data_IF_700687999039
#
_entry.id   IF_700687999039
#
_cell.length_a   1.000
_cell.length_b   1.000
_cell.length_c   1.000
_cell.angle_alpha   90.00
_cell.angle_beta   90.00
_cell.angle_gamma   90.00
#
_symmetry.space_group_name_H-M   'P 1'
#
loop_
_entity.id
_entity.type
_entity.pdbx_description
1 polymer ?
#
# COMPACT_ATOMS: atom_id res chain seq x y z
N UNK A 1 7.66 -1.32 24.34
CA UNK A 1 6.69 -1.01 23.69
C UNK A 1 6.89 -0.70 22.12
N UNK A 2 5.52 -1.30 21.40
CA UNK A 2 5.77 -1.65 19.99
C UNK A 2 6.57 -0.47 19.26
N UNK A 3 6.73 -0.98 18.64
CA UNK A 3 8.03 0.64 17.34
C UNK A 3 6.87 0.95 16.64
N UNK A 4 7.57 2.22 15.58
CA UNK A 4 7.09 3.00 14.85
C UNK A 4 6.69 2.08 13.31
N UNK A 5 5.90 1.98 12.96
CA UNK A 5 5.83 1.29 11.49
C UNK A 5 6.97 2.27 10.58
N UNK A 6 7.95 1.45 10.07
CA UNK A 6 8.94 1.67 9.42
C UNK A 6 8.87 1.79 7.67
N UNK A 7 8.26 2.76 6.99
CA UNK A 7 7.16 2.84 5.62
C UNK A 7 8.45 3.49 4.51
N UNK A 8 10.04 3.54 4.74
CA UNK A 8 11.09 3.69 3.62
C UNK A 8 11.49 2.20 3.03
N UNK A 9 10.60 1.31 2.95
CA UNK A 9 10.62 -0.01 2.14
C UNK A 9 9.36 0.04 1.05
N UNK A 10 8.84 -0.09 0.52
CA UNK A 10 7.77 -0.07 -0.54
C UNK A 10 7.43 -1.60 -1.08
N UNK A 11 8.30 -2.32 -0.98
CA UNK A 11 8.14 -4.03 -1.14
C UNK A 11 7.74 -4.72 -0.40
N UNK A 12 6.42 -5.22 -1.00
CA UNK A 12 5.39 -5.99 -0.47
C UNK A 12 6.17 -7.45 0.21
N UNK A 13 7.57 -7.69 -0.36
CA UNK A 13 7.61 -9.60 -0.19
C UNK A 13 8.72 -9.27 0.86
N UNK A 14 8.87 -10.66 1.24
CA UNK A 14 9.35 -10.99 2.47
C UNK A 14 10.75 -11.17 1.91
N UNK A 15 11.83 -10.59 2.56
CA UNK A 15 13.69 -10.93 2.08
C UNK A 15 13.77 -13.14 1.79
N UNK A 16 14.33 -13.07 1.45
CA UNK A 16 14.48 -14.91 0.78
C UNK A 16 15.63 -15.25 2.38
N UNK A 17 15.31 -15.39 3.15
CA UNK A 17 15.74 -15.39 4.61
C UNK A 17 14.62 -16.20 5.15
N UNK A 18 14.73 -17.70 5.64
CA UNK A 18 13.70 -17.99 6.41
C UNK A 18 13.03 -17.77 7.53
N UNK A 19 11.70 -17.41 7.98
CA UNK A 19 10.79 -17.42 8.92
C UNK A 19 10.83 -15.34 8.72
N UNK A 20 11.32 -14.42 7.70
CA UNK A 20 11.25 -13.09 7.63
C UNK A 20 10.00 -13.11 7.27
N UNK A 21 9.17 -12.20 7.62
CA UNK A 21 8.22 -11.31 6.99
C UNK A 21 8.25 -9.88 6.52
N UNK A 22 7.22 -9.52 5.03
CA UNK A 22 7.51 -8.09 4.39
C UNK A 22 7.58 -7.04 5.59
N UNK A 23 8.13 -5.88 4.82
CA UNK A 23 7.97 -4.61 5.93
C UNK A 23 6.12 -4.56 5.96
N UNK A 24 5.47 -5.18 4.57
CA UNK A 24 4.43 -4.27 4.86
C UNK A 24 3.67 -4.70 5.81
N UNK A 25 3.72 -6.56 5.82
CA UNK A 25 3.24 -7.03 7.12
C UNK A 25 3.49 -6.88 8.23
N UNK A 26 4.96 -6.58 8.60
CA UNK A 26 5.12 -6.11 9.53
C UNK A 26 4.73 -4.47 10.27
N UNK A 27 4.41 -3.88 9.23
CA UNK A 27 4.32 -2.36 9.20
C UNK A 27 2.72 -2.72 9.36
N UNK A 28 1.68 -3.25 8.67
CA UNK A 28 0.30 -3.60 9.32
C UNK A 28 0.02 -4.36 10.59
N UNK A 29 1.01 -5.13 11.15
CA UNK A 29 0.78 -5.87 12.16
C UNK A 29 0.63 -5.00 13.50
N UNK A 30 2.23 -4.19 13.18
CA UNK A 30 2.08 -3.20 14.26
C UNK A 30 1.06 -2.13 14.43
N UNK A 31 0.73 -1.88 13.14
CA UNK A 31 -0.18 -0.27 13.06
C UNK A 31 -1.57 -1.07 14.10
N UNK A 32 -2.24 -2.25 13.55
CA UNK A 32 -3.62 -2.90 14.16
C UNK A 32 -3.43 -3.24 15.77
N UNK A 33 -1.62 -3.41 16.26
CA UNK A 33 -1.92 -3.51 17.36
C UNK A 33 -1.76 -1.86 18.22
N UNK A 34 -1.05 -1.01 18.00
CA UNK A 34 -1.34 -0.15 18.08
C UNK A 34 -2.21 0.75 17.92
N UNK A 35 -3.63 0.36 16.97
CA UNK A 35 -5.02 0.96 17.12
C UNK A 35 -5.67 0.30 18.39
N UNK A 36 -5.11 -1.30 18.85
CA UNK A 36 -5.86 -1.96 20.09
C UNK A 36 -7.03 -2.62 19.52
N UNK A 37 -7.47 -2.78 18.04
CA UNK A 37 -8.66 -3.66 17.90
C UNK A 37 -8.39 -4.67 17.34
N UNK A 38 -7.15 -5.37 17.89
CA UNK A 38 -7.05 -6.88 17.21
C UNK A 38 -8.06 -7.43 17.71
N UNK A 39 -8.57 -8.60 16.64
CA UNK A 39 -10.08 -9.48 16.54
C UNK A 39 -11.28 -8.74 16.64
N UNK A 40 -10.83 -7.71 16.01
CA UNK A 40 -12.55 -6.76 15.57
C UNK A 40 -12.10 -5.96 14.59
N UNK A 41 -13.29 -5.61 13.97
CA UNK A 41 -13.24 -5.21 12.22
C UNK A 41 -12.95 -3.61 12.51
N UNK A 42 -12.96 -2.96 13.44
CA UNK A 42 -12.84 -1.68 13.87
C UNK A 42 -11.83 -0.93 13.17
N UNK A 43 -11.18 -1.47 12.01
CA UNK A 43 -10.40 -0.72 11.23
C UNK A 43 -11.07 -0.25 10.00
N UNK A 44 -10.11 1.12 9.42
CA UNK A 44 -10.34 1.30 8.29
C UNK A 44 -8.65 1.59 7.57
N UNK A 45 -8.91 1.04 6.36
CA UNK A 45 -7.74 1.30 5.42
C UNK A 45 -7.98 3.14 4.39
N UNK A 46 -7.20 3.81 4.54
CA UNK A 46 -7.15 4.99 3.95
C UNK A 46 -5.94 5.68 3.05
N UNK A 47 -5.96 5.60 1.41
CA UNK A 47 -5.26 6.12 0.90
C UNK A 47 -4.77 6.88 -0.10
N UNK A 48 -4.41 7.85 -0.32
CA UNK A 48 -4.09 8.90 -1.27
C UNK A 48 -2.88 9.35 -2.12
N UNK A 49 -3.18 9.92 -3.33
CA UNK A 49 -1.91 10.12 -3.91
C UNK A 49 -1.72 11.59 -3.68
N UNK A 50 0.05 11.92 -3.15
CA UNK A 50 0.53 12.74 -3.04
C UNK A 50 1.06 13.30 -4.12
N UNK A 51 1.30 14.71 -4.97
CA UNK A 51 1.82 14.96 -6.19
C UNK A 51 3.00 15.48 -5.90
N UNK A 52 4.51 16.00 -5.58
CA UNK A 52 5.50 16.49 -5.65
C UNK A 52 6.70 16.65 -6.62
N UNK A 53 7.23 17.64 -6.90
CA UNK A 53 8.41 17.85 -7.61
C UNK A 53 9.19 16.95 -7.28
N UNK A 54 10.03 15.93 -8.78
CA UNK A 54 10.76 15.01 -8.76
C UNK A 54 11.90 15.80 -8.70
N UNK A 55 12.67 14.69 -7.61
CA UNK A 55 14.21 15.56 -7.17
C UNK A 55 14.99 14.61 -6.55
N UNK A 56 16.24 14.38 -6.75
CA UNK A 56 16.95 12.91 -5.99
C UNK A 56 17.56 14.23 -5.04
N UNK A 57 17.80 13.34 -4.04
CA UNK A 57 18.11 13.75 -2.30
C UNK A 57 18.96 12.60 -1.76
N UNK A 58 19.86 13.04 -0.97
CA UNK A 58 20.57 12.21 0.10
C UNK A 58 20.23 12.14 0.98
N UNK A 59 19.77 10.52 1.47
CA UNK A 59 19.65 9.93 3.15
C UNK A 59 20.67 9.64 3.87
N UNK A 60 20.94 9.90 4.84
CA UNK A 60 22.10 9.37 5.92
C UNK A 60 21.47 8.12 6.67
N UNK A 61 21.73 7.24 6.34
CA UNK A 61 20.97 5.78 7.62
C UNK A 61 22.45 4.94 7.67
N UNK A 62 22.56 4.50 9.11
CA UNK A 62 23.28 3.80 9.63
C UNK A 62 24.82 3.99 8.83
N UNK A 63 25.54 5.18 9.12
CA UNK A 63 27.00 5.86 8.81
C UNK A 63 27.23 5.60 7.04
N UNK A 64 25.88 4.72 6.29
CA UNK A 64 25.77 4.62 5.04
C UNK A 64 24.82 6.13 4.35
N UNK A 65 25.49 6.13 2.76
CA UNK A 65 24.96 7.28 2.29
C UNK A 65 23.78 6.36 1.08
N UNK A 66 22.74 7.29 0.59
CA UNK A 66 22.02 6.20 -0.58
C UNK A 66 21.43 7.81 -1.39
N UNK A 67 21.57 7.57 -2.76
CA UNK A 67 20.32 8.71 -3.38
C UNK A 67 19.49 7.82 -3.28
N UNK A 68 17.70 8.72 -3.05
CA UNK A 68 16.51 8.77 -2.76
C UNK A 68 15.96 9.75 -3.59
N UNK A 69 14.93 8.85 -4.18
CA UNK A 69 13.66 9.59 -5.26
C UNK A 69 12.99 8.87 -6.24
N UNK A 70 13.76 7.73 -6.43
CA UNK A 70 13.26 7.11 -7.75
C UNK A 70 11.98 6.80 -7.35
N UNK A 71 10.89 6.19 -8.05
CA UNK A 71 9.75 5.83 -8.33
C UNK A 71 9.85 4.08 -8.15
N UNK A 72 11.34 3.39 -8.89
CA UNK A 72 11.24 2.11 -9.05
C UNK A 72 12.46 1.47 -8.16
N UNK A 73 13.33 2.17 -7.92
CA UNK A 73 14.91 2.46 -6.74
C UNK A 73 14.65 3.10 -5.98
N UNK A 74 13.67 2.93 -4.77
CA UNK A 74 13.99 3.82 -3.59
C UNK A 74 15.05 4.37 -3.00
N UNK A 75 16.07 3.91 -2.75
CA UNK A 75 17.31 3.65 -2.40
C UNK A 75 18.92 3.23 -3.62
N UNK A 76 19.55 4.00 -3.87
CA UNK A 76 20.82 3.49 -4.29
C UNK A 76 21.93 3.85 -3.61
N UNK A 77 22.81 3.11 -3.22
CA UNK A 77 24.22 3.70 -2.81
C UNK A 77 25.11 4.91 -3.17
N UNK A 78 25.36 5.81 -2.37
CA UNK A 78 26.17 6.97 -3.11
C UNK A 78 27.66 6.31 -3.71
N UNK A 79 27.74 6.71 -4.78
CA UNK A 79 28.71 6.70 -5.85
C UNK A 79 28.91 7.43 -7.40
N UNK A 80 30.12 7.40 -7.40
CA UNK A 80 30.50 8.42 -8.48
C UNK A 80 29.62 7.76 -9.80
N UNK A 81 29.73 6.24 -10.44
CA UNK A 81 28.78 5.80 -11.31
C UNK A 81 27.64 5.89 -11.03
N UNK A 82 27.09 5.63 -9.53
CA UNK A 82 25.65 6.06 -9.35
C UNK A 82 25.45 7.02 -9.66
N UNK A 83 25.77 7.95 -9.29
CA UNK A 83 25.71 9.66 -9.58
C UNK A 83 25.29 10.02 -10.99
N UNK A 84 26.62 9.82 -11.79
CA UNK A 84 26.70 9.31 -13.28
C UNK A 84 25.21 8.30 -14.04
N UNK A 85 24.80 7.43 -13.50
CA UNK A 85 23.43 6.65 -14.22
C UNK A 85 21.85 7.41 -13.60
N UNK A 86 22.27 8.39 -12.39
CA UNK A 86 20.84 9.05 -12.07
C UNK A 86 20.10 9.79 -12.89
N UNK A 87 19.22 9.11 -13.60
CA UNK A 87 17.79 9.86 -14.61
C UNK A 87 16.54 10.56 -13.93
N UNK A 88 16.03 11.82 -14.44
CA UNK A 88 14.89 12.31 -14.59
C UNK A 88 14.06 11.42 -14.52
N UNK A 89 13.98 10.75 -15.51
CA UNK A 89 13.33 9.36 -16.21
C UNK A 89 12.74 8.46 -15.13
N UNK A 90 13.89 8.55 -13.77
CA UNK A 90 13.35 7.40 -13.04
C UNK A 90 12.89 7.79 -11.82
N UNK A 91 13.20 9.22 -11.84
CA UNK A 91 12.28 10.23 -10.28
C UNK A 91 10.71 10.18 -10.51
N UNK A 92 10.39 9.62 -8.92
CA UNK A 92 9.17 9.57 -8.72
C UNK A 92 8.19 11.13 -8.55
N UNK A 93 7.05 10.95 -9.35
CA UNK A 93 6.64 12.04 -9.61
C UNK A 93 5.23 12.75 -8.26
N UNK A 94 4.67 10.97 -7.88
CA UNK A 94 3.50 11.07 -7.68
C UNK A 94 3.70 9.95 -6.13
N UNK A 95 2.93 9.96 -5.08
CA UNK A 95 3.00 8.79 -4.25
C UNK A 95 2.08 8.34 -3.45
N UNK A 96 2.02 7.32 -3.29
CA UNK A 96 0.45 6.85 -2.83
C UNK A 96 0.75 6.15 -1.34
N UNK A 97 0.27 6.78 -0.79
CA UNK A 97 0.29 6.50 0.61
C UNK A 97 -0.86 5.53 1.50
N UNK A 98 -0.89 4.63 1.91
CA UNK A 98 -1.93 3.81 2.49
C UNK A 98 -1.55 3.88 4.53
N UNK A 99 -3.02 4.22 4.70
CA UNK A 99 -2.68 4.65 6.40
C UNK A 99 -4.34 3.77 6.67
N UNK A 100 -3.89 2.69 7.66
CA UNK A 100 -4.63 1.86 8.57
C UNK A 100 -5.19 2.86 10.17
N UNK A 101 -6.05 3.10 10.41
CA UNK A 101 -7.11 3.69 11.13
C UNK A 101 -8.06 2.89 12.08
N UNK A 102 -8.29 3.45 13.30
CA UNK A 102 -9.96 2.62 13.77
C UNK A 102 -11.02 3.77 12.72
N UNK A 103 -11.99 3.33 12.68
CA UNK A 103 -13.38 4.02 12.72
C UNK A 103 -13.64 4.59 13.05
N UNK A 104 -13.50 4.68 14.86
CA UNK A 104 -14.33 5.16 15.21
C UNK A 104 -13.66 6.71 16.05
N UNK A 105 -12.52 6.71 15.75
CA UNK A 105 -11.81 7.63 15.98
C UNK A 105 -10.71 8.35 14.92
N UNK A 106 -10.63 9.60 15.01
CA UNK A 106 -9.50 10.39 14.04
C UNK A 106 -7.95 10.32 14.76
N UNK A 107 -8.06 9.77 16.20
CA UNK A 107 -6.55 9.97 16.89
C UNK A 107 -5.71 9.07 16.79
N UNK A 108 -6.06 8.13 15.82
CA UNK A 108 -4.89 6.51 15.67
C UNK A 108 -5.03 6.90 14.39
N UNK A 109 -3.76 6.87 13.38
CA UNK A 109 -3.69 6.70 11.67
C UNK A 109 -1.81 6.28 12.10
N UNK A 110 -2.06 5.36 10.96
CA UNK A 110 -0.54 4.50 10.68
C UNK A 110 -0.40 4.51 9.26
N UNK A 111 0.76 5.20 8.83
CA UNK A 111 1.23 5.03 7.48
C UNK A 111 1.35 3.20 7.16
N UNK A 112 0.93 2.59 6.90
CA UNK A 112 1.76 0.90 6.15
C UNK A 112 2.16 1.14 5.33
N UNK A 113 1.70 1.56 4.37
CA UNK A 113 3.07 1.54 3.28
C UNK A 113 3.05 2.90 2.31
N UNK A 114 4.07 3.53 1.69
CA UNK A 114 4.29 4.46 1.22
C UNK A 114 5.15 3.82 -0.69
N UNK A 115 4.35 4.05 -1.49
CA UNK A 115 4.76 4.00 -2.91
C UNK A 115 5.24 4.95 -3.66
N UNK A 116 6.60 5.47 -3.96
CA UNK A 116 6.78 6.90 -4.83
C UNK A 116 6.62 6.27 -6.20
N UNK A 117 5.96 6.80 -7.03
CA UNK A 117 5.44 6.17 -8.27
C UNK A 117 6.07 7.46 -9.98
N UNK A 118 5.70 6.85 -11.01
CA UNK A 118 5.65 7.81 -12.21
C UNK A 118 4.30 8.05 -12.29
N UNK A 119 3.81 9.44 -12.93
CA UNK A 119 2.43 9.18 -13.20
C UNK A 119 2.28 8.06 -14.47
N UNK A 120 2.86 8.29 -15.28
CA UNK A 120 2.82 7.20 -16.13
C UNK A 120 2.30 5.84 -15.69
N UNK A 121 2.65 5.08 -14.57
CA UNK A 121 2.85 4.08 -14.27
C UNK A 121 1.46 3.73 -13.34
N UNK A 122 0.69 5.10 -12.61
CA UNK A 122 -0.39 5.21 -12.15
C UNK A 122 -1.34 4.59 -13.14
N UNK A 123 -2.03 3.35 -12.76
CA UNK A 123 -3.12 2.65 -13.88
C UNK A 123 -4.44 2.25 -12.33
N UNK A 124 -5.47 1.90 -12.95
CA UNK A 124 -6.34 1.46 -12.39
C UNK A 124 -6.09 0.31 -11.31
N UNK A 125 -5.60 -1.04 -12.60
CA UNK A 125 -5.01 -2.02 -12.01
C UNK A 125 -4.19 -2.63 -11.31
N UNK A 126 -3.04 -1.33 -11.36
CA UNK A 126 -1.95 -1.47 -10.19
C UNK A 126 -2.21 -0.50 -8.61
N UNK A 127 -3.62 -0.06 -8.60
CA UNK A 127 -3.98 0.68 -7.53
C UNK A 127 -4.81 -0.55 -6.95
N UNK A 128 -5.74 -1.47 -7.35
CA UNK A 128 -6.20 -2.42 -7.12
C UNK A 128 -5.09 -3.51 -6.78
N UNK A 129 -4.40 -3.91 -7.38
CA UNK A 129 -3.28 -4.58 -6.97
C UNK A 129 -2.49 -4.12 -5.67
N UNK A 130 -2.19 -2.73 -5.14
CA UNK A 130 -1.27 -2.56 -4.71
C UNK A 130 -2.06 -2.34 -2.91
N UNK A 131 -3.77 -1.78 -3.32
CA UNK A 131 -4.34 -1.69 -2.14
C UNK A 131 -4.84 -3.47 -1.83
N UNK A 132 -5.29 -4.15 -2.45
CA UNK A 132 -5.34 -5.69 -2.46
C UNK A 132 -4.41 -6.24 -1.08
N UNK A 133 -3.08 -6.12 -1.69
CA UNK A 133 -1.87 -6.37 -0.78
C UNK A 133 -1.79 -6.13 0.45
N UNK A 134 -2.01 -4.60 0.93
CA UNK A 134 -2.54 -4.14 1.97
C UNK A 134 -3.68 -4.62 2.88
N UNK A 135 -5.15 -4.93 1.61
CA UNK A 135 -5.62 -5.53 2.60
C UNK A 135 -5.51 -6.77 3.34
N UNK A 136 -4.77 -7.83 2.16
CA UNK A 136 -4.42 -9.34 2.83
C UNK A 136 -3.55 -8.63 3.41
N UNK A 137 -2.46 -7.79 3.81
CA UNK A 137 -1.43 -7.65 5.32
C UNK A 137 -2.39 -6.91 6.52
N UNK A 138 -3.57 -6.39 6.38
CA UNK A 138 -4.18 -6.18 7.61
C UNK A 138 -4.82 -6.84 7.87
N UNK A 139 -5.09 -7.49 7.14
CA UNK A 139 -6.36 -9.12 7.05
C UNK A 139 -5.76 -9.74 8.42
N UNK A 140 -4.54 -10.35 7.80
CA UNK A 140 -3.78 -11.07 8.42
C UNK A 140 -2.50 -11.04 9.51
N UNK A 141 -2.75 -9.55 9.92
CA UNK A 141 -2.31 -8.94 11.33
C UNK A 141 -3.77 -8.64 12.27
N UNK A 142 -4.74 -9.00 11.71
CA UNK A 142 -5.53 -8.92 12.63
C UNK A 142 -6.50 -10.26 12.50
N UNK A 143 -6.03 -10.47 12.61
CA UNK A 143 -6.50 -12.51 13.39
C UNK A 143 -7.27 -12.78 12.26
N UNK A 144 -6.85 -12.44 11.07
CA UNK A 144 -7.99 -12.97 9.86
C UNK A 144 -8.93 -12.25 9.79
N UNK A 145 -9.01 -11.33 10.39
CA UNK A 145 -10.34 -10.30 9.95
C UNK A 145 -10.09 -9.00 9.19
N UNK A 146 -10.69 -8.73 7.96
CA UNK A 146 -10.51 -7.60 7.12
C UNK A 146 -11.06 -6.65 7.94
N UNK A 147 -10.60 -5.34 7.88
CA UNK A 147 -11.10 -3.85 8.05
C UNK A 147 -12.36 -3.84 7.82
N UNK A 148 -13.04 -2.51 8.12
CA UNK A 148 -14.84 -2.89 8.13
C UNK A 148 -14.98 -2.28 6.90
N UNK A 149 -13.96 -0.92 6.42
CA UNK A 149 -13.81 -0.27 5.24
C UNK A 149 -12.09 0.59 4.57
N UNK A 150 -12.83 0.96 3.69
CA UNK A 150 -11.66 2.12 2.94
C UNK A 150 -11.99 3.25 2.82
N UNK A 151 -11.45 4.44 2.40
CA UNK A 151 -11.90 5.44 2.06
C UNK A 151 -10.29 5.96 0.81
N UNK A 152 -10.72 6.52 -0.17
CA UNK A 152 -10.07 6.80 -1.36
C UNK A 152 -10.57 8.41 -1.87
N UNK A 153 -9.57 8.64 -2.50
CA UNK A 153 -10.38 9.96 -3.31
C UNK A 153 -11.36 9.51 -4.72
N UNK A 154 -12.16 10.33 -5.36
CA UNK A 154 -12.62 10.16 -6.29
C UNK A 154 -12.05 10.40 -7.85
N UNK A 155 -10.63 10.12 -7.42
CA UNK A 155 -9.97 10.29 -8.57
C UNK A 155 -10.06 9.19 -9.96
N UNK A 156 -9.91 9.62 -10.95
CA UNK A 156 -10.23 8.47 -12.58
C UNK A 156 -9.45 7.52 -12.09
N UNK A 157 -8.42 7.24 -11.71
CA UNK A 157 -7.89 5.93 -11.24
C UNK A 157 -7.88 5.29 -10.20
N UNK A 158 -9.43 5.76 -9.47
CA UNK A 158 -9.60 5.48 -8.01
C UNK A 158 -11.25 4.89 -8.36
N UNK A 159 -11.50 5.53 -9.14
CA UNK A 159 -13.38 5.07 -9.52
C UNK A 159 -13.57 3.63 -9.93
N UNK A 160 -12.26 2.73 -10.20
CA UNK A 160 -12.38 1.46 -9.96
C UNK A 160 -12.89 0.88 -8.86
N UNK A 161 -12.36 1.39 -7.83
CA UNK A 161 -13.34 0.54 -6.47
C UNK A 161 -14.17 0.80 -6.48
N UNK A 162 -15.03 1.74 -6.41
CA UNK A 162 -16.34 1.87 -6.31
C UNK A 162 -17.39 0.69 -7.19
N UNK A 163 -16.72 0.72 -8.30
CA UNK A 163 -17.49 -0.26 -9.61
C UNK A 163 -17.04 -1.61 -8.98
N UNK A 164 -16.29 -2.45 -8.44
CA UNK A 164 -15.92 -3.59 -7.88
C UNK A 164 -16.60 -3.42 -6.56
N UNK A 165 -16.96 -2.62 -5.83
CA UNK A 165 -17.49 -2.35 -4.36
C UNK A 165 -19.34 -2.93 -5.07
N UNK A 166 -19.45 -1.99 -5.44
CA UNK A 166 -20.44 -1.86 -6.33
C UNK A 166 -21.22 -3.22 -6.79
N UNK A 167 -20.08 -4.67 -7.20
CA UNK A 167 -20.66 -5.90 -7.87
C UNK A 167 -20.55 -5.26 -9.12
N UNK A 168 -20.68 -4.25 -9.98
CA UNK A 168 -20.15 -3.91 -11.48
C UNK A 168 -19.24 -3.92 -12.45
N UNK A 169 -18.12 -4.51 -11.53
CA UNK A 169 -16.74 -4.88 -12.22
C UNK A 169 -16.85 -6.46 -12.71
N UNK A 170 -16.73 -6.66 -13.97
CA UNK A 170 -16.97 -7.84 -14.57
C UNK A 170 -15.50 -8.46 -14.14
N UNK A 171 -15.90 -10.25 -13.56
CA UNK A 171 -14.83 -10.91 -13.17
C UNK A 171 -13.50 -11.15 -14.04
N UNK A 172 -13.56 -11.02 -15.19
CA UNK A 172 -12.46 -11.01 -16.12
C UNK A 172 -11.40 -10.22 -16.00
N UNK A 173 -11.99 -8.73 -15.96
CA UNK A 173 -11.39 -7.68 -15.62
C UNK A 173 -10.52 -7.63 -13.81
N UNK A 174 -11.12 -8.24 -13.57
CA UNK A 174 -10.21 -8.61 -12.22
C UNK A 174 -9.09 -9.80 -12.70
N UNK A 175 -9.44 -10.58 -13.49
CA UNK A 175 -8.31 -11.45 -13.47
C UNK A 175 -6.62 -11.06 -13.48
N UNK A 176 -6.14 -11.70 -12.96
CA UNK A 176 -4.61 -11.30 -12.57
C UNK A 176 -4.01 -10.33 -11.28
N UNK A 177 -5.17 -10.00 -10.37
CA UNK A 177 -5.02 -9.14 -9.09
C UNK A 177 -5.59 -10.52 -8.17
N UNK A 178 -4.12 -10.89 -8.01
CA UNK A 178 -4.40 -12.36 -6.40
C UNK A 178 -5.28 -12.33 -5.61
N UNK A 179 -5.28 -10.72 -4.79
CA UNK A 179 -6.66 -10.70 -3.83
C UNK A 179 -8.05 -10.85 -4.17
N UNK A 180 -8.12 -10.60 -5.72
CA UNK A 180 -9.18 -10.49 -5.98
C UNK A 180 -9.84 -11.81 -6.61
N UNK A 181 -8.33 -12.65 -6.84
CA UNK A 181 -9.32 -14.07 -7.94
C UNK A 181 -10.15 -14.91 -6.86
N UNK A 182 -10.24 -15.04 -5.48
CA UNK A 182 -11.06 -15.82 -4.10
C UNK A 182 -12.39 -14.90 -4.12
N UNK A 183 -12.26 -14.04 -4.47
CA UNK A 183 -13.68 -12.70 -4.38
C UNK A 183 -14.62 -13.29 -5.00
N UNK A 184 -15.94 -13.53 -4.42
CA UNK A 184 -17.43 -13.41 -5.47
C UNK A 184 -17.75 -12.54 -5.47
N UNK A 185 -18.89 -12.12 -6.60
CA UNK A 185 -19.65 -10.79 -6.39
C UNK A 185 -20.92 -11.69 -5.01
N UNK A 186 -21.47 -11.27 -4.65
CA UNK A 186 -22.37 -11.22 -3.77
C UNK A 186 -23.69 -11.60 -4.67
N UNK A 187 -24.43 -12.42 -4.49
CA UNK A 187 -25.47 -12.98 -5.42
C UNK A 187 -26.33 -11.95 -5.43
N UNK A 188 -27.26 -11.60 -6.56
CA UNK A 188 -27.98 -10.49 -6.44
C UNK A 188 -28.83 -11.04 -5.85
N UNK A 189 -29.83 -10.07 -5.04
CA UNK A 189 -30.51 -10.43 -4.05
C UNK A 189 -31.69 -11.18 -4.10
N UNK A 190 -32.34 -11.34 -5.84
CA UNK A 190 -32.94 -12.46 -6.24
C UNK A 190 -32.93 -13.85 -6.19
N UNK A 191 -31.29 -13.96 -4.96
CA UNK A 191 -31.53 -15.72 -5.20
C UNK A 191 -30.94 -15.82 -3.41
N UNK A 192 -31.72 -15.39 -2.53
CA UNK A 192 -31.61 -15.51 -1.18
C UNK A 192 -33.18 -16.39 -1.10
N UNK A 193 -32.85 -17.62 -1.40
CA UNK A 193 -33.60 -18.64 -0.24
C UNK A 193 -33.61 -18.74 0.83
#
# INVERSE_FOLDING_TARGET
MPGLPVVLDPDPQAPDEVGQISALQSNCNQAVELCGTQGTRNLRISFDDTVFYPSFSILSENGKRYYIGGAEQTKIPVSKEACAKLRRSDLAQVCISYVVARCDTNAQAWDVRLIPRRLTSVTALKNLQQAGEVWAATTQGNQGLPPLCQCHDNHRTQTIFNRVFLGMEPKDKLAGVPFFERCEPAPARGNLK
#
